data_IF_775693552482
#
_entry.id   IF_775693552482
#
_cell.length_a   1.000
_cell.length_b   1.000
_cell.length_c   1.000
_cell.angle_alpha   90.00
_cell.angle_beta   90.00
_cell.angle_gamma   90.00
#
_symmetry.space_group_name_H-M   'P 1'
#
loop_
_entity.id
_entity.type
_entity.pdbx_description
1 polymer ?
#
# COMPACT_ATOMS: atom_id res chain seq x y z
N UNK A 1 2.98 -0.01 -29.00
CA UNK A 1 2.20 -0.21 -27.84
C UNK A 1 2.98 0.89 -26.83
N UNK A 2 2.83 2.00 -25.73
CA UNK A 2 3.72 2.41 -24.97
C UNK A 2 4.25 1.66 -23.64
N UNK A 3 5.32 1.62 -23.57
CA UNK A 3 5.72 0.73 -22.26
C UNK A 3 4.84 1.24 -21.00
N UNK A 4 3.85 0.56 -19.98
CA UNK A 4 3.54 0.89 -18.75
C UNK A 4 4.86 1.02 -17.71
N UNK A 5 4.55 2.48 -17.11
CA UNK A 5 6.50 3.18 -16.54
C UNK A 5 5.78 2.65 -14.71
N UNK A 6 6.14 2.21 -14.16
CA UNK A 6 6.36 1.72 -12.65
C UNK A 6 7.38 2.17 -11.77
N UNK A 7 6.98 2.95 -10.59
CA UNK A 7 7.97 3.32 -9.83
C UNK A 7 7.71 2.60 -8.67
N UNK A 8 8.38 1.33 -7.95
CA UNK A 8 8.68 0.46 -7.08
C UNK A 8 9.47 1.66 -5.88
N UNK A 9 8.24 2.01 -4.95
CA UNK A 9 8.16 2.08 -3.53
C UNK A 9 8.91 1.23 -2.46
N UNK A 10 10.14 1.65 -2.06
CA UNK A 10 10.52 0.24 -0.79
C UNK A 10 10.91 0.99 0.03
N UNK A 11 10.56 1.20 1.29
CA UNK A 11 10.36 2.11 2.44
C UNK A 11 11.24 1.15 3.36
N UNK A 12 12.35 0.80 3.84
CA UNK A 12 12.85 -0.39 4.70
C UNK A 12 14.38 0.21 4.73
N UNK A 13 15.12 -0.59 5.60
CA UNK A 13 16.43 -0.17 5.72
C UNK A 13 16.79 -1.31 5.92
N UNK A 14 16.50 -2.82 6.25
CA UNK A 14 17.08 -4.38 6.00
C UNK A 14 15.86 -4.68 5.02
N UNK A 15 16.53 -5.57 4.39
CA UNK A 15 15.89 -6.58 3.46
C UNK A 15 16.12 -8.02 3.56
N UNK A 16 15.02 -8.87 3.46
CA UNK A 16 15.41 -10.45 3.79
C UNK A 16 16.43 -11.07 2.94
N UNK A 17 16.70 -12.23 2.94
CA UNK A 17 16.90 -12.85 1.64
C UNK A 17 15.28 -13.83 0.73
N UNK A 18 14.36 -14.03 1.80
CA UNK A 18 13.18 -14.26 1.07
C UNK A 18 12.91 -12.66 0.20
N UNK A 19 12.71 -11.91 0.72
CA UNK A 19 12.52 -10.31 -0.14
C UNK A 19 13.59 -10.15 -1.01
N UNK A 20 15.01 -10.43 -0.78
CA UNK A 20 15.75 -10.24 -2.34
C UNK A 20 15.08 -10.94 -3.48
N UNK A 21 15.17 -12.32 -2.86
CA UNK A 21 14.75 -13.56 -4.14
C UNK A 21 13.44 -13.31 -4.51
N UNK A 22 12.43 -12.81 -3.93
CA UNK A 22 11.18 -12.19 -4.82
C UNK A 22 11.41 -11.10 -5.32
N UNK A 23 11.92 -9.81 -5.48
CA UNK A 23 12.32 -8.78 -6.16
C UNK A 23 13.45 -9.53 -7.09
N UNK A 24 14.34 -9.97 -6.78
CA UNK A 24 15.12 -10.07 -8.01
C UNK A 24 14.44 -11.02 -8.90
N UNK A 25 13.76 -12.22 -8.83
CA UNK A 25 13.03 -12.48 -9.52
C UNK A 25 11.64 -11.42 -10.51
N UNK A 26 11.40 -10.68 -10.19
CA UNK A 26 10.60 -9.67 -9.99
C UNK A 26 10.66 -9.05 -11.46
N UNK A 27 12.33 -8.25 -11.24
CA UNK A 27 13.07 -7.43 -11.64
C UNK A 27 13.34 -7.70 -12.89
N UNK A 28 13.42 -9.16 -12.99
CA UNK A 28 13.97 -10.12 -13.87
C UNK A 28 12.47 -10.41 -15.30
N UNK A 29 11.47 -10.16 -14.22
CA UNK A 29 10.56 -10.70 -15.65
C UNK A 29 9.99 -8.97 -16.01
N UNK A 30 10.11 -7.83 -15.49
CA UNK A 30 9.67 -6.72 -15.96
C UNK A 30 9.71 -6.99 -17.61
N UNK A 31 11.12 -6.84 -17.99
CA UNK A 31 11.34 -6.73 -19.41
C UNK A 31 10.28 -7.04 -20.28
N UNK A 32 10.27 -8.41 -19.74
CA UNK A 32 9.26 -9.54 -20.68
C UNK A 32 7.95 -8.84 -20.79
N UNK A 33 7.15 -7.99 -20.04
CA UNK A 33 6.10 -7.87 -19.73
C UNK A 33 5.67 -6.16 -20.26
N UNK A 34 6.74 -5.84 -20.90
CA UNK A 34 6.77 -4.54 -21.64
C UNK A 34 6.55 -3.12 -20.57
N UNK A 35 7.65 -3.50 -19.19
CA UNK A 35 7.10 -2.80 -17.83
C UNK A 35 8.68 -1.87 -18.04
N UNK A 36 8.86 -0.54 -18.12
CA UNK A 36 9.47 0.36 -18.00
C UNK A 36 9.57 0.54 -16.52
N UNK A 37 10.82 0.19 -15.28
CA UNK A 37 10.36 0.35 -13.94
C UNK A 37 11.67 1.16 -13.56
N UNK A 38 11.51 1.91 -12.17
CA UNK A 38 12.74 2.39 -11.39
C UNK A 38 12.26 2.45 -9.97
N UNK A 39 13.16 2.67 -9.10
CA UNK A 39 13.18 1.87 -7.45
C UNK A 39 13.65 3.66 -6.96
N UNK A 40 11.99 3.66 -5.70
CA UNK A 40 12.83 4.64 -4.93
C UNK A 40 12.71 4.03 -3.55
N UNK A 41 13.82 3.47 -3.33
CA UNK A 41 14.39 3.10 -2.06
C UNK A 41 14.62 4.14 -0.52
N UNK A 42 13.96 4.01 0.49
CA UNK A 42 14.22 5.17 1.52
C UNK A 42 14.05 4.43 2.86
N UNK A 43 14.74 4.73 3.74
CA UNK A 43 14.54 4.38 5.17
C UNK A 43 14.80 5.52 6.20
N UNK A 44 13.55 5.60 7.17
CA UNK A 44 13.65 6.58 8.22
C UNK A 44 13.23 5.62 9.40
N UNK A 45 12.83 6.07 10.56
CA UNK A 45 12.60 5.06 11.91
C UNK A 45 10.90 5.21 11.65
N UNK A 46 10.87 6.07 11.13
CA UNK A 46 9.15 6.97 11.30
C UNK A 46 8.61 6.40 9.55
N UNK A 47 7.37 5.90 10.19
CA UNK A 47 6.59 6.11 8.09
C UNK A 47 6.37 6.95 7.50
N UNK A 48 6.13 7.78 8.71
CA UNK A 48 5.53 9.03 7.75
C UNK A 48 6.64 9.82 7.01
N UNK A 49 8.13 9.67 7.94
CA UNK A 49 8.86 10.64 6.82
C UNK A 49 9.19 9.33 6.02
N UNK A 50 9.31 8.29 5.91
CA UNK A 50 9.96 7.07 4.74
C UNK A 50 9.22 7.31 3.55
N UNK A 51 8.01 7.26 3.64
CA UNK A 51 6.80 7.18 2.59
C UNK A 51 7.07 8.55 1.80
N UNK A 52 6.88 9.50 2.71
CA UNK A 52 6.88 11.41 1.97
C UNK A 52 8.37 10.94 1.54
N UNK A 53 9.50 10.49 1.71
CA UNK A 53 10.35 10.71 1.03
C UNK A 53 10.77 9.72 -0.25
N UNK A 54 9.66 8.27 -0.01
CA UNK A 54 10.07 7.50 -1.03
C UNK A 54 9.28 8.48 -2.32
N UNK A 55 8.46 9.29 -2.48
CA UNK A 55 7.95 9.94 -3.12
C UNK A 55 8.50 11.43 -3.35
N UNK A 56 9.87 11.64 -3.16
CA UNK A 56 11.03 12.87 -3.42
C UNK A 56 10.24 14.11 -2.65
N UNK A 57 9.46 13.68 -1.41
CA UNK A 57 8.77 14.67 -0.63
C UNK A 57 10.33 15.65 -0.06
N UNK A 58 10.11 16.96 -0.18
CA UNK A 58 10.74 17.86 0.94
C UNK A 58 10.08 19.32 1.54
N UNK A 59 10.63 18.97 2.75
CA UNK A 59 9.98 19.59 3.86
C UNK A 59 10.18 21.05 3.43
N UNK A 60 11.05 21.78 2.73
CA UNK A 60 11.38 23.01 2.10
C UNK A 60 10.42 23.45 1.05
N UNK A 61 9.63 22.03 0.01
CA UNK A 61 9.20 22.16 -1.37
C UNK A 61 7.67 22.79 -0.94
N UNK A 62 6.67 23.42 0.53
CA UNK A 62 5.93 23.52 0.39
C UNK A 62 4.46 22.49 0.38
N UNK A 63 3.35 22.74 0.68
CA UNK A 63 1.85 21.88 0.41
C UNK A 63 1.53 21.64 -0.29
N UNK A 64 2.05 22.18 -1.86
CA UNK A 64 1.65 22.05 -3.25
C UNK A 64 2.71 21.56 -3.80
N UNK A 65 3.80 20.79 -3.43
CA UNK A 65 4.60 20.10 -4.20
C UNK A 65 3.93 18.75 -5.10
N UNK A 66 4.52 18.54 -6.00
CA UNK A 66 4.23 17.09 -6.55
C UNK A 66 5.18 16.17 -6.16
N UNK A 67 4.76 14.47 -6.29
CA UNK A 67 6.04 13.31 -6.28
C UNK A 67 7.03 13.08 -7.53
N UNK A 68 7.99 13.62 -7.12
CA UNK A 68 9.21 13.49 -7.36
C UNK A 68 9.38 15.08 -8.00
N UNK A 69 8.72 16.32 -7.05
CA UNK A 69 9.03 17.13 -7.91
C UNK A 69 8.28 17.67 -9.49
N UNK A 70 6.99 16.91 -9.67
CA UNK A 70 6.90 16.78 -10.78
C UNK A 70 7.79 16.22 -12.17
N UNK A 71 9.20 15.85 -11.50
CA UNK A 71 10.30 15.36 -12.47
C UNK A 71 10.56 13.98 -13.30
N UNK A 72 9.54 13.00 -12.45
CA UNK A 72 9.48 12.02 -13.10
C UNK A 72 8.24 11.68 -13.67
N UNK A 73 8.20 10.58 -14.98
CA UNK A 73 6.71 10.36 -15.70
C UNK A 73 7.02 8.82 -15.41
N UNK A 74 5.58 8.56 -14.64
CA UNK A 74 5.12 7.14 -14.21
C UNK A 74 3.64 6.93 -14.40
N UNK A 75 3.21 5.56 -14.34
CA UNK A 75 1.81 5.41 -14.53
C UNK A 75 0.89 4.81 -13.19
N UNK A 76 1.74 3.98 -12.45
CA UNK A 76 1.91 3.83 -10.85
C UNK A 76 2.99 3.68 -10.43
N UNK A 77 2.64 3.39 -8.97
CA UNK A 77 3.80 3.41 -7.95
C UNK A 77 3.21 2.15 -7.03
N UNK A 78 3.94 1.00 -6.91
CA UNK A 78 3.88 -0.24 -6.38
C UNK A 78 4.86 -0.02 -4.52
N UNK A 79 4.04 -0.29 -3.64
CA UNK A 79 4.37 -0.12 -2.44
C UNK A 79 4.97 -1.19 -1.92
N UNK A 80 6.28 -1.65 -1.59
CA UNK A 80 6.18 -3.15 -1.17
C UNK A 80 7.10 -2.73 0.24
N UNK A 81 6.30 -3.25 1.21
CA UNK A 81 7.45 -3.02 2.41
C UNK A 81 8.60 -4.58 2.44
N UNK A 82 9.61 -3.83 3.01
CA UNK A 82 10.85 -4.66 2.90
C UNK A 82 11.02 -5.94 3.85
N UNK A 83 9.57 -6.37 4.60
CA UNK A 83 9.52 -7.74 4.28
C UNK A 83 8.15 -8.74 4.03
N UNK A 84 7.99 -8.02 2.75
CA UNK A 84 7.34 -9.01 2.34
C UNK A 84 7.88 -9.86 1.25
N UNK A 85 7.21 -11.19 0.82
CA UNK A 85 7.18 -12.07 -0.22
C UNK A 85 6.52 -12.25 -0.93
N UNK A 86 6.82 -12.55 -2.39
CA UNK A 86 5.89 -12.34 -3.18
C UNK A 86 6.76 -13.18 -4.73
N UNK A 87 5.64 -13.76 -5.52
CA UNK A 87 5.67 -13.89 -6.73
C UNK A 87 5.36 -12.72 -7.74
N UNK A 88 6.27 -13.17 -9.13
CA UNK A 88 6.60 -11.93 -10.16
C UNK A 88 4.75 -11.83 -10.48
N UNK A 89 4.07 -13.29 -10.47
CA UNK A 89 2.83 -13.41 -11.18
C UNK A 89 1.73 -12.28 -10.50
N UNK A 90 2.04 -11.82 -8.91
CA UNK A 90 1.18 -11.23 -8.13
C UNK A 90 0.94 -10.02 -8.69
N UNK A 91 2.43 -9.17 -8.78
CA UNK A 91 2.51 -7.85 -9.01
C UNK A 91 1.72 -8.05 -10.44
N UNK A 92 1.75 -8.73 -11.45
CA UNK A 92 1.14 -8.81 -13.02
C UNK A 92 0.27 -8.94 -13.10
N UNK A 93 -0.87 -9.71 -11.99
CA UNK A 93 -1.76 -10.15 -11.80
C UNK A 93 -2.62 -8.74 -11.19
N UNK A 94 -2.25 -8.27 -10.30
CA UNK A 94 -2.22 -6.83 -9.89
C UNK A 94 -2.20 -5.34 -10.97
N UNK A 95 -1.33 -5.89 -11.34
CA UNK A 95 -1.72 -4.54 -12.34
C UNK A 95 -2.44 -4.43 -13.96
N UNK A 96 -2.81 -5.72 -13.83
CA UNK A 96 -3.48 -6.08 -14.74
C UNK A 96 -5.13 -5.74 -14.60
N UNK A 97 -5.43 -6.06 -13.24
CA UNK A 97 -6.07 -6.26 -12.98
C UNK A 97 -6.67 -4.31 -12.45
N UNK A 98 -6.03 -3.62 -11.76
CA UNK A 98 -6.25 -2.82 -12.02
C UNK A 98 -6.34 -1.70 -13.71
N UNK A 99 -5.45 -2.24 -14.36
CA UNK A 99 -5.78 -1.69 -15.54
C UNK A 99 -7.01 -1.79 -16.28
N UNK A 100 -7.45 -3.16 -16.13
CA UNK A 100 -9.11 -3.75 -16.51
C UNK A 100 -9.99 -2.86 -15.81
N UNK A 101 -9.71 -2.40 -14.50
CA UNK A 101 -10.83 -2.00 -13.86
C UNK A 101 -11.17 -0.76 -13.82
N UNK A 102 -9.80 0.04 -14.50
CA UNK A 102 -9.55 1.14 -13.97
C UNK A 102 -9.38 1.85 -12.41
N UNK A 103 -9.14 0.95 -11.91
CA UNK A 103 -8.88 1.31 -10.36
C UNK A 103 -7.69 2.20 -10.25
N UNK A 104 -7.80 3.16 -8.97
CA UNK A 104 -6.63 4.17 -9.09
C UNK A 104 -6.26 3.81 -7.73
N UNK A 105 -6.72 2.73 -6.93
CA UNK A 105 -5.91 2.07 -5.87
C UNK A 105 -5.92 0.39 -5.01
N UNK A 106 -5.51 0.35 -5.66
CA UNK A 106 -5.75 -1.08 -6.15
C UNK A 106 -4.64 -2.18 -4.68
N UNK A 107 -4.92 -2.88 -3.81
CA UNK A 107 -3.84 -3.59 -3.27
C UNK A 107 -4.19 -5.71 -3.04
N UNK A 108 -3.32 -6.11 -2.91
CA UNK A 108 -3.50 -7.86 -2.47
C UNK A 108 -3.69 -7.39 -0.51
N UNK A 109 -3.55 -9.09 -0.06
CA UNK A 109 -3.52 -9.13 0.71
C UNK A 109 -2.26 -9.84 1.49
N UNK A 110 -2.02 -9.15 2.86
CA UNK A 110 -0.69 -10.26 3.74
C UNK A 110 -1.55 -10.01 5.18
N UNK A 111 -0.98 -11.52 5.82
CA UNK A 111 -1.46 -10.93 7.20
C UNK A 111 -0.81 -10.14 8.24
N UNK A 112 -1.36 -9.69 9.33
CA UNK A 112 -0.55 -9.07 10.35
C UNK A 112 0.07 -9.77 11.25
N UNK A 113 0.90 -9.28 12.22
CA UNK A 113 2.01 -10.75 13.08
C UNK A 113 0.72 -11.02 13.91
N UNK A 114 0.76 -12.50 13.94
CA UNK A 114 -0.15 -13.16 14.73
C UNK A 114 -0.66 -13.99 13.38
N UNK A 115 -0.67 -13.92 12.38
CA UNK A 115 -1.04 -14.87 11.38
C UNK A 115 -2.93 -14.69 11.08
N UNK A 116 -3.84 -14.18 12.12
CA UNK A 116 -4.88 -14.15 11.87
C UNK A 116 -5.34 -13.46 11.37
N UNK A 117 -5.40 -11.88 11.02
CA UNK A 117 -6.24 -11.32 10.09
C UNK A 117 -5.47 -10.59 9.24
N UNK A 118 -5.96 -10.00 8.34
CA UNK A 118 -5.34 -9.17 7.30
C UNK A 118 -4.66 -7.86 7.72
N UNK A 119 -3.81 -6.96 7.25
CA UNK A 119 -3.87 -5.78 7.46
C UNK A 119 -4.83 -4.73 6.80
N UNK A 120 -6.24 -4.67 6.89
CA UNK A 120 -7.28 -4.09 5.89
C UNK A 120 -8.61 -4.17 6.49
N UNK A 121 -9.38 -2.88 6.76
CA UNK A 121 -10.53 -3.07 7.24
C UNK A 121 -11.57 -2.62 6.07
N UNK A 122 -12.87 -4.01 6.13
CA UNK A 122 -13.99 -3.73 5.10
C UNK A 122 -14.33 -1.98 5.33
N UNK A 123 -15.22 -1.83 6.59
CA UNK A 123 -15.95 -0.71 6.78
C UNK A 123 -15.62 -0.39 7.97
N UNK A 124 -15.83 0.92 8.24
CA UNK A 124 -15.70 1.98 9.48
C UNK A 124 -16.84 1.41 10.75
N UNK A 125 -16.78 0.30 10.95
CA UNK A 125 -17.66 -0.51 12.33
C UNK A 125 -17.61 0.18 13.19
N UNK A 126 -18.03 1.45 13.28
CA UNK A 126 -18.55 2.14 14.69
C UNK A 126 -18.66 2.11 15.99
N UNK A 127 -19.40 0.83 15.80
CA UNK A 127 -20.03 0.05 17.09
C UNK A 127 -19.17 -1.14 17.49
N UNK A 128 -18.82 -1.83 16.62
CA UNK A 128 -18.02 -2.84 16.79
C UNK A 128 -16.50 -2.04 17.45
N UNK A 129 -16.32 -0.80 16.46
CA UNK A 129 -14.82 -0.04 17.50
C UNK A 129 -15.06 0.10 18.86
N UNK A 130 -16.42 0.80 19.27
CA UNK A 130 -17.20 1.75 20.68
C UNK A 130 -16.88 0.30 21.62
N UNK A 131 -17.09 -0.87 21.37
CA UNK A 131 -17.34 -2.15 21.98
C UNK A 131 -15.31 -2.69 22.52
N UNK A 132 -15.31 -2.90 21.19
CA UNK A 132 -13.82 -3.21 21.26
C UNK A 132 -12.15 -2.39 21.47
N UNK A 133 -12.31 -0.96 21.26
CA UNK A 133 -11.34 -0.16 20.87
C UNK A 133 -10.58 -0.44 20.08
N UNK A 134 -10.84 -0.99 18.70
CA UNK A 134 -10.06 -1.09 17.47
C UNK A 134 -10.99 -1.47 16.17
N UNK A 135 -10.78 -1.14 15.06
CA UNK A 135 -11.76 -1.76 14.31
C UNK A 135 -11.27 -2.88 13.21
N UNK A 136 -12.91 -3.77 13.20
CA UNK A 136 -12.70 -5.30 12.51
C UNK A 136 -11.87 -5.29 11.79
N UNK A 137 -10.43 -6.15 11.66
CA UNK A 137 -9.62 -6.59 10.51
C UNK A 137 -10.21 -7.76 9.44
N UNK A 138 -10.10 -7.85 8.66
CA UNK A 138 -10.59 -9.17 7.84
C UNK A 138 -9.75 -10.23 8.04
N UNK A 139 -10.73 -11.53 8.08
CA UNK A 139 -9.84 -12.61 8.40
C UNK A 139 -9.67 -13.46 6.97
N UNK A 140 -9.02 -14.68 7.10
CA UNK A 140 -9.03 -15.46 5.97
C UNK A 140 -10.45 -16.04 5.33
N UNK A 141 -11.03 -15.94 6.67
CA UNK A 141 -12.41 -16.64 6.27
C UNK A 141 -13.48 -15.28 5.44
N UNK A 142 -13.04 -14.12 5.94
CA UNK A 142 -13.89 -13.36 5.40
C UNK A 142 -14.07 -13.23 3.93
N UNK A 143 -12.70 -13.52 3.82
CA UNK A 143 -12.22 -13.74 2.57
C UNK A 143 -12.30 -14.92 1.22
N UNK A 144 -12.72 -15.73 1.75
CA UNK A 144 -12.23 -17.03 1.25
C UNK A 144 -13.13 -17.38 -0.51
N UNK A 145 -14.21 -16.90 0.23
CA UNK A 145 -15.08 -16.91 -0.82
C UNK A 145 -15.23 -16.61 -1.98
N UNK A 146 -14.27 -14.65 -2.01
CA UNK A 146 -14.56 -13.72 -2.44
C UNK A 146 -13.65 -13.62 -3.98
N UNK A 147 -14.09 -13.92 -5.13
CA UNK A 147 -13.50 -13.71 -6.89
C UNK A 147 -12.97 -12.23 -7.10
N UNK A 148 -14.05 -11.21 -6.97
CA UNK A 148 -14.19 -10.30 -7.59
C UNK A 148 -13.27 -9.03 -6.48
N UNK A 149 -12.81 -8.11 -7.08
CA UNK A 149 -12.47 -6.71 -5.95
C UNK A 149 -13.41 -6.05 -5.35
N UNK A 150 -13.41 -5.49 -4.14
CA UNK A 150 -14.15 -5.05 -3.21
C UNK A 150 -13.58 -4.04 -2.42
N UNK A 151 -14.82 -3.05 -2.45
CA UNK A 151 -14.02 -1.99 -1.64
C UNK A 151 -13.87 -1.88 -0.48
N UNK A 152 -12.65 -1.04 0.11
CA UNK A 152 -12.26 -1.23 1.25
C UNK A 152 -11.87 0.13 1.78
N UNK A 153 -12.37 0.41 3.34
CA UNK A 153 -11.77 1.55 4.05
C UNK A 153 -10.63 2.05 4.29
N UNK A 154 -9.57 0.58 4.66
CA UNK A 154 -8.45 0.59 5.17
C UNK A 154 -7.37 -0.48 4.37
N UNK A 155 -6.54 -0.33 3.75
CA UNK A 155 -6.01 -1.32 3.92
C UNK A 155 -3.92 -1.16 4.16
N UNK A 156 -2.84 -1.43 4.02
CA UNK A 156 -1.52 -1.17 5.10
C UNK A 156 -1.39 -1.27 3.02
N UNK A 157 0.34 -0.18 3.10
CA UNK A 157 0.97 -0.29 2.21
C UNK A 157 2.25 -1.39 1.86
N UNK A 158 2.37 -2.30 2.20
CA UNK A 158 2.49 -3.95 2.40
C UNK A 158 2.89 -4.16 0.90
N UNK A 159 1.67 -3.72 0.64
CA UNK A 159 1.57 -4.56 -0.84
C UNK A 159 0.51 -3.69 -2.00
N UNK A 160 0.71 -2.53 -2.18
CA UNK A 160 0.02 -1.07 -2.80
C UNK A 160 0.41 -0.78 -3.90
N UNK A 161 -0.80 -0.99 -4.83
CA UNK A 161 -0.35 0.02 -6.76
C UNK A 161 -1.29 0.86 -6.54
N UNK A 162 -0.99 2.17 -6.65
CA UNK A 162 -1.31 3.14 -6.98
C UNK A 162 -1.21 4.01 -8.53
N UNK A 163 -2.15 4.67 -8.77
CA UNK A 163 -2.39 4.91 -10.40
C UNK A 163 -1.79 6.52 -10.08
N UNK A 164 -1.01 6.90 -10.94
CA UNK A 164 -0.54 8.35 -10.92
C UNK A 164 -1.81 9.33 -11.03
N UNK A 165 -1.75 10.40 -10.15
CA UNK A 165 -2.92 11.39 -10.51
C UNK A 165 -3.56 10.93 -8.64
N UNK A 166 -3.58 10.04 -7.72
CA UNK A 166 -3.94 9.66 -6.64
C UNK A 166 -3.11 10.95 -5.65
N UNK A 167 -1.89 10.76 -5.53
CA UNK A 167 -1.24 11.39 -4.89
C UNK A 167 -1.11 13.22 -5.37
N UNK A 168 -1.26 12.83 -6.53
CA UNK A 168 -0.90 14.53 -7.35
C UNK A 168 -2.12 15.25 -6.91
N UNK A 169 -3.39 14.76 -6.72
CA UNK A 169 -4.29 15.06 -5.76
C UNK A 169 -4.06 15.62 -4.44
N UNK A 170 -3.49 15.22 -3.87
CA UNK A 170 -2.89 15.54 -2.29
C UNK A 170 -2.44 16.92 -2.02
N UNK A 171 -2.21 17.43 -0.90
CA UNK A 171 -1.29 18.41 -0.52
C UNK A 171 -0.23 17.71 0.55
N UNK A 172 0.89 17.78 -0.11
CA UNK A 172 2.34 17.40 0.63
C UNK A 172 1.45 17.52 2.29
N UNK A 173 2.17 17.01 3.66
CA UNK A 173 2.77 15.65 3.29
C UNK A 173 1.28 14.73 2.42
N UNK A 174 1.91 13.58 1.49
CA UNK A 174 0.96 13.02 0.67
C UNK A 174 0.52 12.01 1.93
N UNK A 175 1.29 11.40 2.74
CA UNK A 175 0.88 10.57 3.81
C UNK A 175 1.58 10.83 4.86
N UNK A 176 0.18 10.81 5.54
CA UNK A 176 0.01 11.58 6.63
C UNK A 176 -1.11 10.93 7.72
N UNK A 177 -0.44 10.92 9.13
CA UNK A 177 -1.80 10.59 10.37
C UNK A 177 -2.95 11.79 9.69
N UNK A 178 -4.05 11.32 10.25
CA UNK A 178 -5.20 11.91 10.25
C UNK A 178 -6.01 12.28 11.19
N UNK A 179 -6.96 12.78 11.83
CA UNK A 179 -7.83 12.46 13.26
C UNK A 179 -9.23 11.88 12.53
N UNK A 180 -9.23 11.09 12.76
CA UNK A 180 -10.96 10.22 13.02
C UNK A 180 -12.00 10.63 14.20
N UNK A 181 -13.00 11.23 13.70
CA UNK A 181 -13.30 12.26 14.48
C UNK A 181 -14.69 12.07 14.07
N UNK A 182 -15.60 11.12 14.90
CA UNK A 182 -16.62 11.03 14.08
C UNK A 182 -17.92 9.73 15.43
N UNK A 183 -18.61 10.37 15.89
CA UNK A 183 -19.73 10.02 16.29
C UNK A 183 -19.44 9.05 17.87
N UNK A 184 -18.42 10.53 18.45
CA UNK A 184 -17.93 10.52 19.62
C UNK A 184 -16.68 9.46 19.73
N UNK A 185 -16.13 9.05 19.04
CA UNK A 185 -14.65 8.43 18.45
C UNK A 185 -13.70 9.49 18.09
N UNK A 186 -12.76 9.76 18.89
CA UNK A 186 -11.67 10.65 18.43
C UNK A 186 -10.50 9.81 18.55
N UNK A 187 -9.77 9.40 17.33
CA UNK A 187 -8.61 8.86 17.10
C UNK A 187 -7.50 9.54 16.19
N UNK A 188 -6.46 9.48 16.85
CA UNK A 188 -5.24 9.31 15.42
C UNK A 188 -5.21 8.62 14.45
N UNK A 189 -5.31 8.37 13.37
CA UNK A 189 -5.13 7.27 12.32
C UNK A 189 -3.70 6.94 12.24
N UNK A 190 -2.91 5.65 11.90
CA UNK A 190 -1.71 5.56 10.90
C UNK A 190 -1.81 6.12 9.93
N UNK A 191 -0.59 6.22 9.46
CA UNK A 191 0.24 7.68 8.44
C UNK A 191 -0.82 6.88 7.38
N UNK A 192 -0.73 5.28 6.90
CA UNK A 192 -1.39 4.73 5.82
C UNK A 192 -2.99 4.85 6.19
N UNK A 193 -3.58 4.65 7.16
CA UNK A 193 -4.88 4.93 7.21
C UNK A 193 -5.03 6.24 6.71
N UNK A 194 -4.38 6.98 7.16
CA UNK A 194 -4.61 8.77 7.02
C UNK A 194 -4.49 9.15 5.62
N UNK A 195 -3.42 8.31 4.83
CA UNK A 195 -3.80 8.68 3.26
C UNK A 195 -4.85 8.05 2.59
N UNK A 196 -5.55 6.75 2.92
CA UNK A 196 -6.54 6.16 2.76
C UNK A 196 -7.76 7.39 2.86
N UNK A 197 -8.34 7.63 3.90
CA UNK A 197 -9.11 8.36 4.13
C UNK A 197 -8.94 10.18 3.44
N UNK A 198 -7.97 10.48 3.34
CA UNK A 198 -7.45 11.61 2.07
C UNK A 198 -7.98 11.22 0.58
N UNK A 199 -7.42 10.34 0.63
CA UNK A 199 -7.64 9.99 -0.82
C UNK A 199 -9.12 9.25 -1.09
N UNK A 200 -10.18 8.80 -0.24
CA UNK A 200 -11.56 8.62 -0.36
C UNK A 200 -12.62 10.17 -0.44
N UNK A 201 -11.83 11.23 0.19
CA UNK A 201 -12.13 12.46 0.17
C UNK A 201 -11.91 13.03 -0.88
N UNK A 202 -11.07 12.76 -2.27
CA UNK A 202 -10.82 13.13 -3.54
C UNK A 202 -11.62 12.16 -4.12
N UNK A 203 -12.29 10.95 -3.84
CA UNK A 203 -13.12 10.24 -4.96
C UNK A 203 -12.22 8.93 -5.35
N UNK A 204 -11.52 8.92 -4.46
CA UNK A 204 -10.08 7.40 -5.20
C UNK A 204 -10.74 6.57 -3.61
N UNK A 205 -11.57 5.55 -3.79
CA UNK A 205 -11.39 4.82 -3.10
C UNK A 205 -10.86 3.41 -3.55
N UNK A 206 -10.36 3.08 -2.71
CA UNK A 206 -9.41 1.56 -2.62
C UNK A 206 -9.83 0.70 -2.77
N UNK A 207 -9.37 -0.44 -3.04
CA UNK A 207 -9.86 -2.34 -3.29
C UNK A 207 -8.98 -2.62 -2.78
N UNK A 208 -9.68 -3.98 -3.26
CA UNK A 208 -8.75 -5.11 -2.37
C UNK A 208 -9.25 -6.27 -3.91
N UNK A 209 -7.59 -6.79 -4.30
CA UNK A 209 -8.34 -8.16 -4.98
C UNK A 209 -8.25 -9.16 -3.94
N UNK A 210 -8.80 -9.94 -3.78
CA UNK A 210 -8.80 -10.97 -2.61
C UNK A 210 -8.02 -12.32 -3.02
N UNK A 211 -7.37 -12.46 -4.61
CA UNK A 211 -6.88 -13.64 -5.16
C UNK A 211 -5.43 -13.37 -5.20
N UNK A 212 -5.28 -12.53 -4.41
CA UNK A 212 -3.90 -12.09 -4.77
C UNK A 212 -3.64 -11.89 -2.90
N UNK A 213 -3.02 -13.10 -2.49
CA UNK A 213 -2.13 -12.86 -1.01
C UNK A 213 -0.60 -13.21 -1.05
N UNK A 214 0.00 -12.03 -0.90
CA UNK A 214 1.71 -12.48 -0.78
C UNK A 214 1.71 -12.77 0.92
N UNK A 215 3.17 -13.39 1.26
CA UNK A 215 3.66 -13.85 2.50
C UNK A 215 4.06 -12.18 3.48
N UNK A 216 3.97 -12.42 4.28
CA UNK A 216 4.51 -10.83 5.39
C UNK A 216 5.76 -11.78 6.15
N UNK A 217 6.94 -11.96 6.15
CA UNK A 217 8.09 -12.14 6.71
C UNK A 217 7.80 -11.54 8.04
N UNK A 218 8.22 -12.29 9.45
CA UNK A 218 8.04 -11.89 10.67
C UNK A 218 8.94 -12.85 11.46
N UNK A 219 9.97 -11.90 12.57
CA UNK A 219 10.79 -12.39 13.21
C UNK A 219 10.25 -13.12 14.52
N UNK A 220 11.24 -14.28 15.26
CA UNK A 220 10.27 -14.61 16.23
C UNK A 220 11.83 -14.73 17.36
N UNK A 221 11.55 -14.42 18.29
CA UNK A 221 12.39 -14.61 19.78
C UNK A 221 11.88 -16.25 20.11
N UNK A 222 13.17 -17.07 20.23
CA UNK A 222 12.82 -18.02 20.66
C UNK A 222 13.77 -17.84 22.18
N UNK A 223 12.68 -18.21 23.05
CA UNK A 223 13.27 -18.43 24.29
C UNK A 223 13.11 -19.50 25.26
N UNK A 224 14.17 -20.06 25.93
CA UNK A 224 14.33 -21.31 26.97
C UNK A 224 13.28 -20.81 28.04
#
# INVERSE_FOLDING_TARGET
MNKTKVIFCLPGRTFSDNFLKSWTNLVTELPKHNIKWAMSQKYHVNRYFVCNACLGGNSIGGKNQKPFQGKVDYDYLMWIDSDQVFEPQQFFNLLNKAKETNTSILSGLYLMQGGEVFATVEDWDKEFFKKNGYFKFLTPEDVSSRKEIFKVSYTGFGWLLVKRGVFESLDYPWVQPTWFDEDGIREMTTTDCGFMHRAAEKGFDTYIDPTIIVGHEKSTILQV
#
